data_IF_390308608064
#
_entry.id   IF_390308608064
#
_cell.length_a   1.000
_cell.length_b   1.000
_cell.length_c   1.000
_cell.angle_alpha   90.00
_cell.angle_beta   90.00
_cell.angle_gamma   90.00
#
_symmetry.space_group_name_H-M   'P 1'
#
loop_
_entity.id
_entity.type
_entity.pdbx_description
1 polymer ?
#
# COMPACT_ATOMS: atom_id res chain seq x y z
N UNK A 1 24.48 -5.98 14.59
CA UNK A 1 24.10 -6.30 13.36
C UNK A 1 24.82 -7.13 12.60
N UNK A 2 24.96 -8.39 12.13
CA UNK A 2 25.91 -8.81 10.92
C UNK A 2 25.91 -7.72 10.18
N UNK A 3 26.80 -7.18 9.92
CA UNK A 3 27.14 -6.38 8.28
C UNK A 3 26.62 -6.63 6.97
N UNK A 4 25.64 -6.17 7.03
CA UNK A 4 24.78 -7.06 5.82
C UNK A 4 22.84 -6.86 5.90
N UNK A 5 22.44 -6.47 6.94
CA UNK A 5 21.03 -6.83 6.95
C UNK A 5 20.12 -5.80 6.27
N UNK A 6 19.13 -6.50 5.50
CA UNK A 6 18.54 -5.80 4.47
C UNK A 6 16.99 -5.05 5.02
N UNK A 7 16.74 -3.85 4.94
CA UNK A 7 16.02 -2.89 5.33
C UNK A 7 14.92 -2.92 4.32
N UNK A 8 13.74 -2.81 5.08
CA UNK A 8 12.66 -2.49 4.27
C UNK A 8 11.86 -1.64 4.75
N UNK A 9 10.89 -0.98 3.43
CA UNK A 9 9.64 -0.27 3.59
C UNK A 9 8.56 -0.96 3.10
N UNK A 10 7.62 -0.49 3.62
CA UNK A 10 6.37 -1.31 3.66
C UNK A 10 4.98 0.27 3.52
N UNK A 11 4.29 0.10 2.06
CA UNK A 11 3.76 1.35 1.85
C UNK A 11 2.34 0.67 1.68
N UNK A 12 1.54 1.13 2.56
CA UNK A 12 -0.06 0.95 2.69
C UNK A 12 -1.36 0.92 1.59
N UNK A 13 -0.82 2.25 1.35
CA UNK A 13 -1.70 2.79 0.33
C UNK A 13 -2.85 3.16 0.97
N UNK A 14 -4.19 3.06 0.13
CA UNK A 14 -5.00 3.98 0.11
C UNK A 14 -5.88 3.38 1.64
N UNK A 15 -5.90 2.16 2.05
CA UNK A 15 -6.50 2.13 3.30
C UNK A 15 -6.06 2.69 4.53
N UNK A 16 -5.14 3.63 4.80
CA UNK A 16 -4.88 4.43 6.04
C UNK A 16 -5.05 5.68 5.89
N UNK A 17 -5.87 5.85 4.99
CA UNK A 17 -6.62 7.57 4.85
C UNK A 17 -7.49 7.91 5.98
N UNK A 18 -6.98 9.33 6.38
CA UNK A 18 -7.45 9.77 7.79
C UNK A 18 -7.50 11.18 7.26
N UNK A 19 -8.94 11.74 7.72
CA UNK A 19 -8.60 13.51 7.78
C UNK A 19 -7.31 13.88 8.64
N UNK A 20 -7.17 14.92 7.57
CA UNK A 20 -6.26 16.42 8.47
C UNK A 20 -5.13 15.37 8.56
N UNK A 21 -4.49 13.89 7.94
CA UNK A 21 -3.55 13.49 8.33
C UNK A 21 -2.35 14.40 7.81
N UNK A 22 -2.50 14.75 6.50
CA UNK A 22 -1.23 15.81 5.87
C UNK A 22 -0.81 16.86 6.29
N UNK A 23 -1.86 17.53 7.22
CA UNK A 23 -1.54 18.80 8.08
C UNK A 23 -0.64 18.64 9.22
N UNK A 24 -1.30 17.49 10.10
CA UNK A 24 -0.91 16.57 11.27
C UNK A 24 0.56 16.46 10.93
N UNK A 25 0.96 15.82 9.89
CA UNK A 25 1.82 15.12 9.41
C UNK A 25 3.17 16.53 9.00
N UNK A 26 2.72 17.26 8.32
CA UNK A 26 3.54 18.79 7.80
C UNK A 26 4.09 19.37 9.32
N UNK A 27 3.02 19.07 10.68
CA UNK A 27 3.56 19.97 11.81
C UNK A 27 4.41 19.02 12.62
N UNK A 28 4.60 17.85 12.09
CA UNK A 28 5.60 17.08 12.94
C UNK A 28 7.29 16.91 12.79
N UNK A 29 7.46 17.55 11.82
CA UNK A 29 9.35 18.14 11.74
C UNK A 29 8.98 19.18 10.41
N UNK A 30 10.16 20.09 10.27
CA UNK A 30 10.44 21.14 9.23
C UNK A 30 11.20 20.69 8.22
N UNK A 31 11.60 19.38 8.26
CA UNK A 31 11.69 18.69 6.75
C UNK A 31 10.63 17.80 6.41
N UNK A 32 9.38 17.29 7.14
CA UNK A 32 8.18 16.88 6.72
C UNK A 32 7.33 18.14 5.97
N UNK A 33 7.25 19.38 6.60
CA UNK A 33 6.63 20.41 5.95
C UNK A 33 7.03 20.97 4.77
N UNK A 34 8.84 21.01 4.84
CA UNK A 34 9.33 21.63 3.38
C UNK A 34 9.08 20.46 2.84
N UNK A 35 9.16 19.07 2.67
CA UNK A 35 8.92 18.31 1.74
C UNK A 35 7.10 18.24 1.09
N UNK A 36 6.00 18.53 2.24
CA UNK A 36 4.83 18.43 1.90
C UNK A 36 4.71 19.77 0.53
N UNK A 37 5.20 20.75 1.32
CA UNK A 37 5.14 21.95 0.81
C UNK A 37 5.51 22.18 -0.46
N UNK A 38 6.98 20.85 -1.17
CA UNK A 38 7.30 20.73 -2.10
C UNK A 38 6.01 19.91 -3.06
N UNK A 39 5.39 19.07 -2.47
CA UNK A 39 4.53 18.12 -3.47
C UNK A 39 3.18 19.09 -3.74
N UNK A 40 2.86 19.73 -2.70
CA UNK A 40 1.81 21.24 -2.71
C UNK A 40 1.58 21.43 -3.75
N UNK A 41 2.73 22.58 -4.09
CA UNK A 41 2.95 23.12 -4.88
C UNK A 41 2.55 22.15 -6.75
N UNK A 42 3.43 21.10 -6.32
CA UNK A 42 3.48 20.64 -7.82
C UNK A 42 1.67 20.21 -7.87
N UNK A 43 1.19 19.31 -6.92
CA UNK A 43 -0.55 18.90 -6.94
C UNK A 43 -0.95 20.33 -7.51
N UNK A 44 -1.19 21.35 -6.89
CA UNK A 44 -2.19 22.93 -6.75
C UNK A 44 -1.52 23.51 -8.14
N UNK A 45 -0.04 23.46 -8.72
CA UNK A 45 0.78 23.95 -10.03
C UNK A 45 0.07 23.24 -10.92
N UNK A 46 -0.10 22.31 -11.10
CA UNK A 46 -0.13 21.23 -12.35
C UNK A 46 -1.73 20.87 -12.23
N UNK A 47 -1.92 20.19 -11.38
CA UNK A 47 -3.76 19.58 -10.81
C UNK A 47 -4.64 20.49 -10.67
N UNK A 48 -4.45 22.38 -10.02
CA UNK A 48 -5.52 22.49 -8.96
C UNK A 48 -5.81 21.60 -7.77
N UNK A 49 -5.09 20.72 -7.07
CA UNK A 49 -5.53 19.94 -6.16
C UNK A 49 -4.67 20.59 -4.86
N UNK A 50 -4.90 21.16 -3.85
CA UNK A 50 -4.29 21.32 -2.80
C UNK A 50 -4.12 20.33 -1.37
N UNK A 51 -3.31 19.87 -1.12
CA UNK A 51 -2.70 19.12 -0.53
C UNK A 51 -3.38 19.11 1.03
N UNK A 52 -3.44 20.47 1.46
CA UNK A 52 -3.23 20.88 2.63
C UNK A 52 -4.70 21.91 2.88
N UNK A 53 -5.78 21.85 1.79
CA UNK A 53 -7.21 22.03 1.46
C UNK A 53 -7.85 21.18 2.29
N UNK A 54 -7.43 21.05 3.64
CA UNK A 54 -8.87 20.26 4.44
C UNK A 54 -10.45 20.20 3.72
N UNK A 55 -10.95 20.88 3.46
CA UNK A 55 -12.11 20.83 2.85
C UNK A 55 -12.70 19.90 1.50
N UNK A 56 -11.79 20.06 0.47
CA UNK A 56 -11.33 18.92 -0.46
C UNK A 56 -11.42 17.67 -0.08
N UNK A 57 -12.07 16.74 -0.40
CA UNK A 57 -12.68 15.02 0.07
C UNK A 57 -12.76 14.77 -1.02
N UNK A 58 -12.56 14.70 -1.98
CA UNK A 58 -12.76 13.34 -3.11
C UNK A 58 -11.88 12.70 -3.78
N UNK A 59 -12.12 11.58 -4.13
CA UNK A 59 -11.03 10.05 -4.07
C UNK A 59 -9.71 10.28 -4.37
N UNK A 60 -9.75 11.26 -5.63
CA UNK A 60 -8.49 11.40 -6.22
C UNK A 60 -7.42 12.11 -5.24
N UNK A 61 -7.86 13.53 -4.44
CA UNK A 61 -7.07 14.49 -3.59
C UNK A 61 -7.09 13.20 -1.93
N UNK A 62 -7.54 12.44 -1.69
CA UNK A 62 -7.41 11.40 -0.45
C UNK A 62 -6.61 10.57 -1.05
N UNK A 63 -6.18 9.49 -2.47
CA UNK A 63 -5.51 8.79 -2.44
C UNK A 63 -3.81 9.49 -2.99
N UNK A 64 -3.86 10.88 -3.24
CA UNK A 64 -2.98 11.55 -3.19
C UNK A 64 -2.17 12.32 -1.73
N UNK A 65 -3.17 12.38 -0.97
CA UNK A 65 -2.45 12.48 0.40
C UNK A 65 -1.90 11.51 0.64
N UNK A 66 -2.36 10.27 0.62
CA UNK A 66 -1.69 8.88 1.29
C UNK A 66 -0.59 9.16 0.32
N UNK A 67 -0.57 8.83 -0.98
CA UNK A 67 0.97 8.57 -1.54
C UNK A 67 1.77 9.66 -1.09
N UNK A 68 1.55 11.04 -0.70
CA UNK A 68 2.39 11.80 -0.21
C UNK A 68 2.90 11.50 0.86
N UNK A 69 1.98 11.07 1.86
CA UNK A 69 2.10 10.98 2.94
C UNK A 69 3.37 9.65 3.33
N UNK A 70 3.18 8.73 2.34
CA UNK A 70 4.16 7.55 2.18
C UNK A 70 5.72 7.89 1.36
N UNK A 71 5.60 9.25 0.84
CA UNK A 71 6.92 9.34 0.28
C UNK A 71 7.46 10.06 1.13
N UNK A 72 7.18 11.34 1.71
CA UNK A 72 7.76 11.74 2.65
C UNK A 72 8.60 11.22 4.05
N UNK A 73 7.65 10.05 4.41
CA UNK A 73 7.78 9.45 5.48
C UNK A 73 9.11 8.45 5.11
N UNK A 74 9.20 8.09 3.82
CA UNK A 74 10.05 6.82 2.97
C UNK A 74 11.58 8.03 3.08
N UNK A 75 11.16 8.85 2.56
CA UNK A 75 12.48 10.22 2.35
C UNK A 75 13.02 10.11 3.62
N UNK A 76 12.11 10.93 4.62
CA UNK A 76 12.37 10.85 6.28
C UNK A 76 13.55 9.94 6.75
N UNK A 77 13.36 8.70 6.41
CA UNK A 77 13.98 7.42 6.96
C UNK A 77 15.22 7.29 5.90
N UNK A 78 15.16 7.79 4.64
CA UNK A 78 16.55 7.63 4.17
C UNK A 78 17.19 9.32 4.26
N UNK A 79 17.09 10.06 4.75
CA UNK A 79 17.41 11.43 5.42
C UNK A 79 17.94 10.91 6.93
N UNK A 80 17.11 10.09 7.36
CA UNK A 80 18.22 9.65 8.93
C UNK A 80 19.48 8.64 8.53
N UNK A 81 19.60 8.41 7.67
CA UNK A 81 20.83 7.75 7.47
C UNK A 81 20.59 6.06 7.27
N UNK A 82 19.56 5.62 7.28
CA UNK A 82 19.05 5.02 7.00
C UNK A 82 18.59 3.95 5.67
N UNK A 83 20.18 2.99 5.45
CA UNK A 83 20.08 2.65 4.56
C UNK A 83 18.61 1.62 4.56
N UNK A 84 18.27 2.16 3.19
CA UNK A 84 16.95 0.76 2.58
C UNK A 84 17.14 0.12 1.51
N UNK A 85 16.96 -0.97 1.35
CA UNK A 85 17.53 -1.87 0.20
C UNK A 85 16.23 -2.47 -0.20
N UNK A 86 15.17 -3.02 0.11
CA UNK A 86 13.69 -2.89 -0.49
C UNK A 86 12.63 -2.79 -0.51
N UNK A 87 11.30 -2.28 -1.13
CA UNK A 87 10.48 -1.69 -1.07
C UNK A 87 9.09 -2.58 -1.20
N UNK A 88 8.38 -2.56 -1.01
CA UNK A 88 6.94 -3.47 -1.08
C UNK A 88 5.88 -2.43 -0.42
N UNK A 89 5.13 -2.24 -1.55
CA UNK A 89 3.97 -1.89 -1.87
C UNK A 89 2.41 -2.78 -1.20
N UNK A 90 1.56 -2.15 -1.37
CA UNK A 90 0.56 -3.02 -0.63
C UNK A 90 -0.87 -2.05 -1.87
N UNK A 91 -1.37 -2.72 -2.80
CA UNK A 91 -2.42 -2.19 -3.91
C UNK A 91 -1.68 -0.30 -4.07
N UNK A 92 -2.60 0.62 -3.87
CA UNK A 92 -2.01 1.90 -4.41
C UNK A 92 -0.77 2.17 -3.54
N UNK A 93 -0.16 1.81 -2.63
CA UNK A 93 1.26 1.73 -1.75
C UNK A 93 2.68 1.41 -2.78
N UNK A 94 2.31 1.04 -3.90
CA UNK A 94 3.23 0.44 -4.86
C UNK A 94 3.70 1.73 -5.74
N UNK A 95 2.61 2.41 -5.82
CA UNK A 95 2.77 3.77 -6.66
C UNK A 95 3.98 4.67 -5.88
N UNK A 96 3.56 5.07 -4.79
CA UNK A 96 5.10 5.48 -3.57
C UNK A 96 6.15 4.88 -3.55
N UNK A 97 6.38 3.56 -3.32
CA UNK A 97 7.61 2.62 -3.43
C UNK A 97 8.17 2.43 -4.72
N UNK A 98 7.06 2.89 -5.90
CA UNK A 98 8.10 3.16 -7.50
C UNK A 98 8.74 4.56 -8.00
N UNK A 99 8.41 6.15 -7.00
CA UNK A 99 8.81 6.81 -6.67
C UNK A 99 9.88 6.76 -6.18
N UNK A 100 10.09 6.02 -4.45
CA UNK A 100 11.01 5.72 -3.92
C UNK A 100 12.23 5.05 -4.49
N UNK A 101 11.88 4.07 -5.22
CA UNK A 101 12.59 3.16 -6.23
C UNK A 101 13.32 3.91 -7.25
N UNK A 102 12.70 5.20 -7.54
CA UNK A 102 13.58 5.75 -9.04
C UNK A 102 12.92 5.24 -9.99
N UNK A 103 11.76 4.50 -10.42
CA UNK A 103 11.12 3.52 -11.37
C UNK A 103 10.21 4.98 -11.97
N UNK A 104 9.47 5.90 -11.55
CA UNK A 104 8.88 6.88 -12.18
C UNK A 104 9.21 8.09 -11.49
N UNK A 105 8.92 9.49 -11.60
CA UNK A 105 9.54 10.79 -11.33
C UNK A 105 7.82 10.62 -10.15
N UNK A 106 8.26 11.45 -9.15
CA UNK A 106 7.19 11.99 -8.42
C UNK A 106 5.74 12.54 -8.91
N UNK A 107 5.96 13.27 -10.03
CA UNK A 107 4.95 14.24 -10.86
C UNK A 107 4.29 12.90 -11.33
N UNK A 108 5.07 12.29 -12.22
CA UNK A 108 4.52 11.02 -13.24
C UNK A 108 3.61 9.86 -12.00
N UNK A 109 4.25 9.97 -11.00
CA UNK A 109 3.59 9.19 -9.65
C UNK A 109 2.03 9.63 -9.42
N UNK A 110 2.19 11.07 -9.18
CA UNK A 110 0.63 11.56 -8.65
C UNK A 110 0.20 11.74 -10.37
N UNK A 111 0.37 12.32 -11.21
CA UNK A 111 -0.16 11.95 -12.65
C UNK A 111 -1.14 10.62 -12.83
N UNK A 112 -0.28 9.21 -12.92
CA UNK A 112 -1.30 7.86 -12.45
C UNK A 112 -2.05 7.55 -11.77
N UNK A 113 -1.80 8.16 -10.85
CA UNK A 113 -2.75 7.99 -9.25
C UNK A 113 -3.58 8.86 -9.68
N UNK A 114 -4.03 9.67 -9.99
CA UNK A 114 -5.06 10.59 -10.46
C UNK A 114 -5.72 9.74 -11.49
N UNK A 115 -4.79 9.37 -12.89
CA UNK A 115 -5.73 8.65 -13.60
C UNK A 115 -6.23 7.63 -13.50
N UNK A 116 -5.89 6.68 -12.49
CA UNK A 116 -6.08 5.37 -12.23
C UNK A 116 -7.67 5.92 -11.56
N UNK A 117 -7.56 6.67 -10.18
CA UNK A 117 -8.97 6.96 -9.51
C UNK A 117 -10.00 7.18 -10.68
N UNK A 118 -9.75 8.08 -11.28
CA UNK A 118 -10.64 8.62 -12.69
C UNK A 118 -10.96 7.52 -13.58
N UNK A 119 -9.93 6.37 -13.73
CA UNK A 119 -10.89 5.32 -14.34
C UNK A 119 -11.77 4.51 -14.23
N UNK A 120 -12.11 4.44 -12.67
CA UNK A 120 -13.06 3.45 -12.18
C UNK A 120 -14.12 4.57 -12.35
N UNK A 121 -15.55 3.73 -12.69
CA UNK A 121 -16.37 3.97 -13.12
C UNK A 121 -17.53 2.87 -12.46
N UNK A 122 -18.54 3.21 -11.09
CA UNK A 122 -19.00 2.41 -10.47
C UNK A 122 -20.58 2.08 -11.25
N UNK A 123 -20.34 1.25 -12.25
CA UNK A 123 -21.47 0.62 -12.65
C UNK A 123 -22.10 -0.45 -12.21
N UNK A 124 -21.62 -0.92 -10.96
CA UNK A 124 -22.22 -1.95 -10.62
C UNK A 124 -21.87 -2.37 -9.03
N UNK A 125 -22.96 -2.81 -8.25
CA UNK A 125 -22.94 -2.66 -6.89
C UNK A 125 -22.02 -3.83 -5.79
N UNK A 126 -20.69 -3.55 -6.83
CA UNK A 126 -20.05 -4.42 -5.90
C UNK A 126 -19.14 -3.83 -4.63
N UNK A 127 -19.15 -4.88 -4.00
CA UNK A 127 -18.23 -4.70 -2.00
C UNK A 127 -16.79 -5.17 -1.83
N UNK A 128 -16.24 -4.94 -1.04
CA UNK A 128 -15.17 -5.31 -0.73
C UNK A 128 -15.59 -6.08 0.63
N UNK A 129 -14.97 -7.03 0.94
CA UNK A 129 -14.65 -7.56 2.38
C UNK A 129 -13.21 -8.37 2.39
N UNK A 130 -12.83 -8.25 4.04
CA UNK A 130 -11.97 -8.34 4.55
C UNK A 130 -12.12 -10.41 5.03
N UNK A 131 -11.55 -11.34 5.07
CA UNK A 131 -11.74 -12.22 5.85
C UNK A 131 -10.18 -12.79 6.57
N UNK A 132 -10.38 -12.63 8.01
CA UNK A 132 -9.27 -13.79 8.91
C UNK A 132 -9.25 -15.34 8.67
N UNK A 133 -9.48 -15.94 7.41
CA UNK A 133 -9.26 -17.39 6.43
C UNK A 133 -8.51 -17.57 5.45
N UNK A 134 -8.35 -18.53 5.17
CA UNK A 134 -7.32 -19.41 4.18
C UNK A 134 -8.57 -19.15 2.73
N UNK A 135 -7.76 -18.19 1.63
CA UNK A 135 -8.28 -18.25 0.23
C UNK A 135 -9.24 -19.52 -0.16
N UNK A 136 -8.76 -20.63 -0.36
CA UNK A 136 -9.01 -22.01 0.07
C UNK A 136 -10.19 -21.64 0.30
N UNK A 137 -10.24 -21.48 1.70
CA UNK A 137 -11.43 -21.66 2.34
C UNK A 137 -12.82 -20.95 2.46
N UNK A 138 -12.55 -19.95 2.14
CA UNK A 138 -13.42 -18.51 1.75
C UNK A 138 -13.80 -19.48 0.28
N UNK A 139 -13.05 -19.30 -0.89
CA UNK A 139 -13.73 -19.74 -2.41
C UNK A 139 -14.22 -21.10 -2.25
N UNK A 140 -13.87 -22.34 -1.27
CA UNK A 140 -15.07 -23.47 -0.94
C UNK A 140 -16.29 -23.45 -0.54
N UNK A 141 -16.46 -21.96 0.93
CA UNK A 141 -17.51 -21.76 0.88
C UNK A 141 -18.64 -21.16 0.18
N UNK A 142 -17.96 -20.21 -0.72
CA UNK A 142 -18.45 -19.43 -1.94
C UNK A 142 -19.15 -20.55 -2.62
N UNK A 143 -18.18 -21.07 -2.99
CA UNK A 143 -18.58 -22.25 -4.32
C UNK A 143 -20.22 -23.19 -3.78
N UNK A 144 -20.16 -23.37 -2.09
CA UNK A 144 -21.12 -24.46 -1.60
C UNK A 144 -22.30 -23.40 -1.99
N UNK A 145 -22.44 -22.17 -1.67
CA UNK A 145 -23.20 -21.51 -1.95
C UNK A 145 -23.82 -20.58 -3.32
N UNK A 146 -22.59 -20.81 -4.48
CA UNK A 146 -23.32 -20.42 -5.65
C UNK A 146 -22.46 -19.03 -6.17
N UNK A 147 -22.01 -18.25 -5.18
CA UNK A 147 -21.45 -17.11 -4.73
C UNK A 147 -20.62 -16.61 -5.63
N UNK A 148 -20.39 -15.74 -6.55
CA UNK A 148 -19.25 -15.18 -7.88
C UNK A 148 -18.52 -14.34 -7.02
N UNK A 149 -17.54 -14.90 -6.19
CA UNK A 149 -16.72 -14.19 -5.73
C UNK A 149 -14.82 -13.91 -6.35
N UNK A 150 -14.20 -12.99 -5.97
CA UNK A 150 -12.88 -12.63 -6.39
C UNK A 150 -11.96 -12.52 -5.23
N UNK A 151 -10.78 -13.21 -4.77
CA UNK A 151 -10.18 -12.95 -4.10
C UNK A 151 -8.54 -11.87 -4.89
N UNK A 152 -9.19 -10.50 -4.09
CA UNK A 152 -8.46 -9.46 -4.67
C UNK A 152 -6.98 -9.35 -3.96
N UNK A 153 -6.81 -9.66 -2.54
CA UNK A 153 -5.55 -9.73 -1.49
C UNK A 153 -5.40 -10.82 -1.12
N UNK A 154 -4.20 -11.33 -1.25
CA UNK A 154 -3.29 -12.58 -0.20
C UNK A 154 -2.63 -11.98 0.91
N UNK A 155 -3.24 -11.77 1.55
CA UNK A 155 -2.40 -10.86 3.03
C UNK A 155 -1.58 -12.24 3.67
N UNK A 156 -1.89 -12.91 4.11
CA UNK A 156 -1.36 -14.14 5.16
C UNK A 156 -2.01 -15.04 4.37
N UNK A 157 -1.14 -16.60 5.08
CA UNK A 157 -1.54 -17.82 5.14
C UNK A 157 -3.04 -17.76 5.34
N UNK A 158 -3.97 -16.95 6.49
CA UNK A 158 -5.17 -17.26 7.19
C UNK A 158 -5.67 -15.35 6.53
N UNK A 159 -5.41 -14.77 5.64
CA UNK A 159 -6.07 -13.43 5.88
C UNK A 159 -5.97 -13.08 4.66
N UNK A 160 -7.39 -13.05 3.91
CA UNK A 160 -7.40 -12.14 2.24
C UNK A 160 -8.30 -11.54 2.57
N UNK A 161 -8.72 -10.59 1.03
CA UNK A 161 -9.66 -9.69 1.30
C UNK A 161 -10.12 -9.86 0.01
N UNK A 162 -11.44 -9.94 -0.24
CA UNK A 162 -12.23 -10.64 -1.51
C UNK A 162 -13.15 -9.38 -2.27
N UNK A 163 -13.57 -9.23 -3.28
CA UNK A 163 -14.79 -8.86 -3.90
C UNK A 163 -15.66 -9.50 -4.61
N UNK A 164 -16.91 -8.76 -4.56
CA UNK A 164 -17.91 -9.62 -5.08
C UNK A 164 -19.29 -8.63 -5.21
N UNK A 165 -20.44 -9.33 -5.96
CA UNK A 165 -21.83 -8.21 -5.98
C UNK A 165 -22.37 -8.02 -4.38
N UNK A 166 -22.58 -6.95 -4.03
CA UNK A 166 -23.19 -6.42 -2.65
C UNK A 166 -23.65 -7.87 -1.64
N UNK A 167 -24.77 -7.76 -2.57
CA UNK A 167 -25.99 -9.10 -1.98
C UNK A 167 -25.04 -10.39 -1.54
N UNK A 168 -24.35 -10.76 -2.63
CA UNK A 168 -23.61 -12.17 -1.92
C UNK A 168 -22.42 -11.90 -0.76
N UNK A 169 -21.82 -10.89 -0.95
CA UNK A 169 -20.50 -10.34 -0.02
C UNK A 169 -21.59 -10.13 1.28
N UNK A 170 -22.72 -9.77 1.60
CA UNK A 170 -23.22 -9.50 2.90
C UNK A 170 -23.91 -10.60 3.40
N UNK A 171 -24.27 -11.77 2.66
CA UNK A 171 -24.68 -12.98 2.68
C UNK A 171 -23.37 -14.35 3.21
N UNK A 172 -22.13 -13.66 2.95
CA UNK A 172 -20.54 -14.55 3.04
C UNK A 172 -20.32 -14.53 4.13
N UNK A 173 -20.85 -12.89 4.55
CA UNK A 173 -20.59 -12.22 5.99
C UNK A 173 -21.23 -13.17 6.97
N UNK A 174 -22.03 -13.44 6.71
CA UNK A 174 -23.38 -13.66 7.36
C UNK A 174 -22.95 -15.06 7.74
N UNK A 175 -22.58 -16.18 6.79
CA UNK A 175 -22.12 -17.62 6.68
C UNK A 175 -21.18 -17.75 7.28
N UNK A 176 -19.82 -17.05 6.86
CA UNK A 176 -18.67 -17.40 7.81
C UNK A 176 -18.95 -16.81 9.16
N UNK A 177 -19.92 -15.90 9.36
CA UNK A 177 -20.19 -15.18 11.37
C UNK A 177 -20.15 -17.12 11.84
N UNK A 178 -21.53 -17.51 11.39
CA UNK A 178 -22.13 -18.37 11.69
C UNK A 178 -20.79 -20.00 12.14
N UNK A 179 -20.22 -19.99 11.10
CA UNK A 179 -19.11 -21.04 11.00
C UNK A 179 -17.89 -20.36 11.92
N UNK A 180 -17.73 -19.43 12.97
CA UNK A 180 -17.44 -18.44 13.75
C UNK A 180 -15.63 -18.08 12.70
N UNK A 181 -15.64 -17.63 11.62
CA UNK A 181 -14.95 -17.23 10.65
C UNK A 181 -15.01 -15.89 10.62
N UNK A 182 -13.98 -15.07 11.30
CA UNK A 182 -14.03 -13.14 11.36
C UNK A 182 -14.21 -13.01 9.76
N UNK A 183 -15.06 -12.29 9.40
CA UNK A 183 -15.45 -11.89 7.99
C UNK A 183 -16.02 -10.69 8.41
N UNK A 184 -15.29 -9.33 7.09
CA UNK A 184 -16.08 -7.78 7.64
C UNK A 184 -16.47 -7.02 6.27
N UNK A 185 -17.33 -6.13 5.64
CA UNK A 185 -17.34 -5.82 5.47
C UNK A 185 -16.27 -4.23 5.32
N UNK A 186 -15.45 -3.93 4.12
CA UNK A 186 -14.87 -2.29 4.00
C UNK A 186 -15.45 -1.90 3.12
N UNK A 187 -16.30 -1.00 3.90
CA UNK A 187 -17.15 0.02 3.58
C UNK A 187 -16.52 1.62 2.51
N UNK A 188 -14.81 1.27 2.14
CA UNK A 188 -14.11 2.34 1.48
C UNK A 188 -14.14 2.17 0.18
N UNK A 189 -13.75 0.98 -0.36
CA UNK A 189 -14.14 0.10 -1.82
C UNK A 189 -15.26 -0.52 -2.22
N UNK A 190 -15.65 -0.35 -3.53
CA UNK A 190 -16.30 -0.53 -4.26
C UNK A 190 -15.69 -1.73 -4.93
N UNK A 191 -14.45 -2.42 -5.01
CA UNK A 191 -13.88 -3.50 -5.75
C UNK A 191 -12.53 -2.80 -6.48
N UNK A 192 -11.62 -3.50 -6.24
CA UNK A 192 -10.05 -2.94 -7.12
C UNK A 192 -9.56 -4.63 -7.10
N UNK A 193 -8.76 -4.87 -8.17
CA UNK A 193 -7.99 -5.77 -8.13
C UNK A 193 -8.53 -7.24 -8.87
N UNK A 194 -9.68 -6.90 -9.33
CA UNK A 194 -10.59 -8.41 -10.03
C UNK A 194 -10.52 -8.01 -11.43
N UNK A 195 -10.83 -9.35 -11.83
CA UNK A 195 -10.55 -9.24 -13.63
C UNK A 195 -11.52 -8.32 -14.54
N UNK A 196 -12.82 -8.28 -13.46
CA UNK A 196 -13.82 -6.84 -13.93
C UNK A 196 -13.37 -5.85 -14.54
N UNK A 197 -12.68 -5.47 -13.67
CA UNK A 197 -11.83 -4.21 -14.57
C UNK A 197 -11.23 -4.21 -15.09
N UNK A 198 -10.93 -5.40 -15.99
CA UNK A 198 -9.81 -4.98 -17.31
C UNK A 198 -10.24 -4.32 -18.42
N UNK A 199 -11.18 -4.08 -18.33
CA UNK A 199 -12.00 -2.53 -19.50
C UNK A 199 -11.48 -1.21 -19.33
N UNK A 200 -11.19 -0.82 -18.12
CA UNK A 200 -10.95 0.51 -17.63
C UNK A 200 -9.57 -0.27 -17.49
N UNK A 201 -8.61 -0.70 -16.68
CA UNK A 201 -6.74 -1.15 -17.36
C UNK A 201 -6.44 -0.58 -18.48
N UNK A 202 -7.56 -0.69 -19.81
CA UNK A 202 -7.11 -0.36 -20.95
C UNK A 202 -7.18 1.16 -21.13
N UNK A 203 -8.08 1.55 -21.31
CA UNK A 203 -8.26 3.34 -21.00
C UNK A 203 -7.00 3.37 -20.17
N UNK A 204 -6.92 3.35 -18.55
CA UNK A 204 -5.73 3.69 -17.98
C UNK A 204 -4.31 3.60 -18.78
N UNK A 205 -3.98 2.00 -19.66
CA UNK A 205 -2.80 2.14 -20.06
C UNK A 205 -2.77 3.47 -21.36
N UNK A 206 -3.38 3.91 -21.60
CA UNK A 206 -2.96 5.31 -22.81
C UNK A 206 -2.50 6.49 -21.97
N UNK A 207 -2.95 6.21 -20.58
CA UNK A 207 -2.34 7.56 -19.35
C UNK A 207 -1.04 6.69 -18.89
N UNK A 208 -0.86 5.54 -19.29
CA UNK A 208 0.71 5.48 -18.44
C UNK A 208 1.74 5.30 -19.29
N UNK A 209 1.29 4.77 -20.77
CA UNK A 209 1.85 4.77 -21.95
C UNK A 209 3.11 6.27 -21.96
N UNK A 210 2.64 7.38 -21.35
CA UNK A 210 2.69 8.73 -21.33
C UNK A 210 4.03 8.83 -20.12
N UNK A 211 4.11 8.37 -19.24
CA UNK A 211 5.05 7.90 -18.55
C UNK A 211 6.65 7.52 -19.12
N UNK A 212 7.28 8.12 -18.51
CA UNK A 212 8.94 7.69 -18.90
C UNK A 212 9.53 6.37 -17.68
N UNK A 213 9.16 5.43 -17.79
CA UNK A 213 9.28 4.77 -16.50
C UNK A 213 11.16 3.79 -16.58
N UNK A 214 11.31 3.94 -15.53
CA UNK A 214 13.24 3.82 -15.34
C UNK A 214 13.45 2.07 -14.66
N UNK A 215 14.34 2.00 -14.69
CA UNK A 215 15.14 0.41 -13.89
C UNK A 215 14.81 1.07 -12.61
N UNK A 216 14.20 0.51 -11.37
CA UNK A 216 14.52 0.82 -10.56
C UNK A 216 16.18 0.74 -9.57
N UNK A 217 16.28 1.97 -8.83
CA UNK A 217 17.39 1.82 -8.55
C UNK A 217 17.61 1.14 -6.54
N UNK A 218 16.32 0.87 -6.10
CA UNK A 218 16.00 0.01 -4.91
C UNK A 218 14.86 -1.20 -5.44
N UNK A 219 15.40 -2.25 -4.93
CA UNK A 219 15.25 -3.19 -5.06
C UNK A 219 13.01 -3.33 -4.57
N UNK A 220 12.63 -2.79 -5.52
CA UNK A 220 10.66 -2.68 -5.37
C UNK A 220 10.76 -4.43 -5.72
N UNK A 221 9.82 -5.41 -4.60
CA UNK A 221 9.17 -6.07 -5.10
C UNK A 221 7.85 -5.89 -4.72
N UNK A 222 7.38 -6.79 -7.03
CA UNK A 222 5.84 -6.97 -6.77
C UNK A 222 5.22 -7.35 -6.28
N UNK A 223 4.06 -6.69 -5.80
CA UNK A 223 2.60 -7.34 -5.50
C UNK A 223 1.79 -8.13 -6.58
N UNK A 224 1.74 -7.87 -7.77
CA UNK A 224 1.22 -8.39 -8.75
C UNK A 224 1.82 -9.85 -9.60
N UNK A 225 3.13 -9.59 -9.74
CA UNK A 225 4.31 -10.55 -10.01
C UNK A 225 5.45 -10.71 -8.98
N UNK A 226 5.18 -11.33 -8.06
CA UNK A 226 6.28 -11.22 -6.61
C UNK A 226 7.19 -12.25 -7.39
N UNK A 227 7.00 -12.99 -7.93
CA UNK A 227 8.15 -14.15 -8.56
C UNK A 227 8.88 -14.18 -9.53
N UNK A 228 8.54 -12.74 -10.49
CA UNK A 228 9.31 -11.99 -11.26
C UNK A 228 10.40 -11.13 -11.16
N UNK A 229 10.57 -10.99 -9.52
CA UNK A 229 11.57 -9.89 -9.43
C UNK A 229 13.15 -9.88 -9.72
N UNK A 230 13.49 -10.56 -10.40
CA UNK A 230 14.65 -10.42 -11.20
C UNK A 230 14.17 -9.97 -12.78
N UNK A 231 14.21 -8.55 -13.42
CA UNK A 231 14.01 -8.17 -14.77
C UNK A 231 12.72 -7.83 -14.89
N UNK A 232 11.96 -7.76 -13.89
CA UNK A 232 10.28 -7.04 -14.13
C UNK A 232 10.65 -6.02 -14.51
N UNK A 233 10.30 -5.61 -15.96
CA UNK A 233 9.95 -4.53 -16.24
C UNK A 233 8.09 -3.44 -15.65
N UNK A 234 8.54 -2.55 -15.15
CA UNK A 234 7.52 -1.97 -14.52
C UNK A 234 7.07 -0.72 -15.27
N UNK A 235 6.80 -1.15 -16.19
CA UNK A 235 6.23 -0.34 -17.83
C UNK A 235 4.79 -0.06 -17.70
N UNK A 236 4.23 0.63 -18.66
CA UNK A 236 3.06 0.98 -18.83
C UNK A 236 1.59 -0.50 -18.62
N UNK A 237 1.87 -1.33 -19.50
CA UNK A 237 1.77 -2.48 -19.00
C UNK A 237 1.08 -3.33 -17.89
N UNK A 238 2.86 -2.78 -16.96
CA UNK A 238 2.49 -3.56 -15.31
C UNK A 238 1.63 -2.91 -14.76
N UNK A 239 1.73 -1.60 -14.90
CA UNK A 239 0.67 -0.29 -14.37
C UNK A 239 -1.02 -0.33 -14.84
N UNK A 240 -1.48 -0.84 -15.95
CA UNK A 240 -2.51 -1.88 -15.85
C UNK A 240 -2.97 -2.83 -16.09
N UNK A 241 -1.95 -3.61 -15.71
CA UNK A 241 -2.43 -5.05 -15.15
C UNK A 241 -2.47 -5.02 -13.40
N UNK A 242 -1.80 -3.76 -12.95
CA UNK A 242 -1.94 -3.89 -11.69
C UNK A 242 -3.35 -3.44 -10.90
N UNK A 243 -4.13 -2.83 -12.27
CA UNK A 243 -5.86 -2.19 -11.42
C UNK A 243 -6.35 -3.49 -11.26
N UNK A 244 -6.48 -4.62 -12.25
CA UNK A 244 -7.10 -5.64 -11.89
C UNK A 244 -6.61 -6.89 -11.56
N UNK A 245 -5.27 -7.27 -11.27
CA UNK A 245 -4.68 -8.61 -10.91
C UNK A 245 -4.67 -8.34 -9.46
N UNK A 246 -4.83 -9.48 -8.60
CA UNK A 246 -4.85 -9.30 -7.28
C UNK A 246 -3.55 -9.01 -6.42
N UNK A 247 -3.66 -8.31 -5.38
CA UNK A 247 -2.55 -8.20 -4.67
C UNK A 247 -1.61 -9.51 -4.00
N UNK A 248 -0.98 -9.72 -4.61
CA UNK A 248 0.16 -11.03 -3.46
C UNK A 248 1.13 -10.43 -2.16
N UNK A 249 0.37 -10.04 -1.64
CA UNK A 249 1.46 -9.32 -0.48
C UNK A 249 2.19 -10.57 0.23
N UNK A 250 1.49 -11.77 0.62
CA UNK A 250 2.13 -12.78 1.29
C UNK A 250 3.14 -13.04 0.79
N UNK A 251 3.02 -13.43 -0.87
CA UNK A 251 4.12 -13.88 -1.76
C UNK A 251 5.46 -12.81 -1.71
N UNK A 252 4.64 -11.67 -2.01
CA UNK A 252 6.00 -10.48 -2.02
C UNK A 252 6.92 -10.60 -0.85
N UNK A 253 6.34 -10.66 0.27
CA UNK A 253 6.99 -10.65 1.48
C UNK A 253 7.70 -12.12 1.95
N UNK A 254 7.53 -13.00 1.23
CA UNK A 254 8.17 -14.81 1.45
C UNK A 254 9.24 -14.13 0.28
N UNK A 255 9.60 -13.61 -0.12
CA UNK A 255 10.81 -13.26 -1.51
C UNK A 255 11.51 -12.15 -1.12
N UNK A 256 11.45 -11.69 0.59
CA UNK A 256 12.47 -11.19 1.01
C UNK A 256 13.47 -11.73 1.81
N UNK A 257 14.73 -11.26 1.41
CA UNK A 257 16.19 -11.96 1.63
C UNK A 257 16.14 -12.66 3.27
N UNK A 258 16.98 -13.79 3.62
CA UNK A 258 17.10 -14.50 4.79
C UNK A 258 17.66 -13.43 5.90
N UNK A 259 18.36 -12.63 4.98
CA UNK A 259 19.05 -11.34 5.68
C UNK A 259 18.31 -10.26 6.42
N UNK A 260 17.07 -10.28 6.03
CA UNK A 260 16.32 -9.51 6.03
C UNK A 260 16.31 -8.47 7.98
N UNK A 261 16.56 -7.22 8.25
CA UNK A 261 16.71 -6.69 9.37
C UNK A 261 15.73 -6.13 9.56
N UNK A 262 15.58 -4.36 9.66
CA UNK A 262 14.28 -4.14 9.68
C UNK A 262 13.30 -3.53 8.86
N UNK A 263 12.07 -4.26 9.28
CA UNK A 263 10.91 -3.67 8.52
C UNK A 263 10.23 -2.88 8.92
N UNK A 264 9.79 -1.40 7.97
CA UNK A 264 9.64 -0.21 8.80
C UNK A 264 7.93 0.05 7.87
N UNK A 265 6.99 0.11 8.69
CA UNK A 265 5.70 0.93 8.07
C UNK A 265 5.02 2.22 7.54
N UNK A 266 5.49 2.47 6.58
CA UNK A 266 6.06 3.81 6.17
C UNK A 266 4.37 4.53 6.25
N UNK A 267 3.42 3.78 6.40
CA UNK A 267 1.89 4.52 7.07
C UNK A 267 1.75 5.72 8.04
N UNK A 268 0.72 6.12 8.34
CA UNK A 268 0.28 7.19 9.45
C UNK A 268 -0.53 5.92 10.08
N UNK A 269 -0.68 5.34 9.99
CA UNK A 269 -1.25 3.78 10.72
C UNK A 269 -0.41 2.44 10.18
N UNK A 270 -0.22 1.34 11.01
CA UNK A 270 1.15 0.07 10.54
C UNK A 270 -0.06 -0.83 10.27
N UNK A 271 -0.79 -0.71 9.19
CA UNK A 271 -1.62 -2.11 8.71
C UNK A 271 -0.80 -3.20 8.37
N UNK A 272 0.26 -2.74 7.50
CA UNK A 272 0.94 -4.06 6.94
C UNK A 272 2.02 -4.56 7.85
N UNK A 273 2.14 -4.13 9.04
CA UNK A 273 3.21 -4.41 9.87
C UNK A 273 2.45 -6.13 10.75
N UNK A 274 1.44 -5.80 11.07
CA UNK A 274 0.20 -6.97 11.52
C UNK A 274 0.93 -8.20 10.23
N UNK A 275 0.35 -8.05 9.07
CA UNK A 275 0.33 -8.79 7.88
C UNK A 275 1.95 -9.34 7.51
N UNK A 276 2.94 -8.38 7.80
CA UNK A 276 4.33 -9.13 7.51
C UNK A 276 4.80 -9.66 8.92
N UNK A 277 4.25 -9.72 10.24
CA UNK A 277 5.02 -10.20 10.84
C UNK A 277 3.82 -11.74 10.81
N UNK A 278 3.18 -12.11 10.52
CA UNK A 278 2.44 -13.00 10.14
C UNK A 278 3.04 -13.61 9.25
N UNK A 279 3.40 -13.34 8.35
CA UNK A 279 4.08 -13.51 7.17
C UNK A 279 5.89 -14.10 7.60
N UNK A 280 6.20 -13.54 8.52
CA UNK A 280 7.64 -13.78 8.82
C UNK A 280 8.08 -13.83 10.42
N UNK A 281 7.31 -14.67 10.69
CA UNK A 281 7.72 -15.06 12.07
C UNK A 281 7.97 -15.72 12.43
N UNK A 282 9.31 -16.10 11.87
CA UNK A 282 10.71 -16.02 12.48
C UNK A 282 11.60 -15.30 12.92
N UNK A 283 11.09 -14.24 12.30
CA UNK A 283 11.28 -12.79 12.41
C UNK A 283 11.29 -12.67 14.40
N UNK A 284 12.36 -11.86 14.68
CA UNK A 284 12.13 -10.55 16.14
C UNK A 284 11.48 -10.08 16.00
N UNK A 285 10.18 -9.69 17.06
CA UNK A 285 9.40 -8.83 16.89
C UNK A 285 9.72 -7.37 17.06
N UNK A 286 11.08 -7.39 17.68
CA UNK A 286 11.92 -5.85 17.91
C UNK A 286 12.07 -5.33 16.49
N UNK A 287 12.45 -6.00 15.39
CA UNK A 287 12.85 -5.57 13.76
C UNK A 287 11.95 -4.64 13.16
N UNK A 288 10.09 -4.92 14.01
CA UNK A 288 9.05 -4.69 12.90
C UNK A 288 8.67 -2.99 13.64
N UNK A 289 9.29 -1.48 13.35
CA UNK A 289 8.84 -0.83 13.21
C UNK A 289 8.04 -0.23 12.86
N UNK A 290 6.62 0.45 13.28
CA UNK A 290 5.94 1.54 13.07
C UNK A 290 6.44 2.80 12.95
N UNK A 291 6.17 3.63 12.01
CA UNK A 291 6.76 4.83 11.88
C UNK A 291 5.58 6.01 12.87
N UNK A 292 4.22 5.18 12.13
CA UNK A 292 3.39 6.00 12.89
C UNK A 292 2.42 4.84 13.46
N UNK A 293 1.96 4.97 14.53
CA UNK A 293 0.88 4.02 15.22
C UNK A 293 -0.45 4.35 14.99
N UNK A 294 -0.78 5.25 15.53
CA UNK A 294 -2.39 5.57 15.66
C UNK A 294 -1.97 7.15 16.11
N UNK A 295 -3.67 8.15 15.74
CA UNK A 295 -3.59 9.37 16.93
C UNK A 295 -2.85 10.89 16.35
N UNK A 296 -3.14 11.40 17.25
CA UNK A 296 -2.84 12.56 16.15
C UNK A 296 -1.32 13.61 16.97
N UNK A 297 -0.33 12.63 17.64
CA UNK A 297 1.18 12.94 18.09
C UNK A 297 1.76 12.32 16.87
N UNK A 298 2.19 12.72 15.98
CA UNK A 298 3.09 12.22 14.94
C UNK A 298 4.18 12.21 15.09
N UNK A 299 4.99 13.46 15.71
CA UNK A 299 6.07 14.32 16.32
C UNK A 299 6.53 13.11 16.81
N UNK A 300 5.76 12.72 18.25
CA UNK A 300 6.40 12.08 19.16
C UNK A 300 6.86 10.50 19.14
N UNK A 301 5.87 10.08 18.40
CA UNK A 301 5.62 8.85 17.53
C UNK A 301 7.01 8.49 16.78
N UNK A 302 7.03 9.21 16.00
CA UNK A 302 7.96 9.68 14.84
C UNK A 302 9.23 9.82 15.67
N UNK A 303 9.76 10.48 16.66
CA UNK A 303 11.04 10.35 17.83
C UNK A 303 10.88 9.36 17.69
N UNK A 304 9.94 8.50 18.93
CA UNK A 304 10.43 7.09 19.33
C UNK A 304 10.68 6.22 18.62
N UNK A 305 9.91 6.19 17.14
CA UNK A 305 10.39 5.14 16.09
C UNK A 305 11.90 5.20 16.13
N UNK A 306 12.33 6.70 15.38
CA UNK A 306 13.79 6.77 15.15
C UNK A 306 14.74 6.46 16.68
N UNK A 307 14.52 6.83 17.57
CA UNK A 307 15.31 6.21 19.16
C UNK A 307 15.21 4.44 18.98
N UNK A 308 14.56 3.80 18.66
CA UNK A 308 14.42 2.29 18.64
C UNK A 308 15.22 1.93 17.48
N UNK A 309 15.07 2.36 16.43
CA UNK A 309 16.26 2.58 15.01
C UNK A 309 18.19 3.08 15.40
N UNK A 310 18.16 3.79 16.26
CA UNK A 310 19.24 3.69 16.36
C UNK A 310 19.97 3.12 17.61
N UNK A 311 18.91 2.55 18.69
CA UNK A 311 19.41 1.72 19.61
C UNK A 311 19.48 0.50 19.17
N UNK A 312 18.89 -0.32 18.14
CA UNK A 312 18.81 -1.46 17.74
C UNK A 312 20.20 -1.05 17.15
N UNK A 313 20.88 -0.37 16.37
CA UNK A 313 21.80 -0.04 15.58
C UNK A 313 22.88 -0.55 16.31
N UNK A 314 22.94 0.93 17.94
CA UNK A 314 23.98 0.59 18.63
C UNK A 314 24.58 -0.62 19.72
N UNK A 315 23.34 -2.27 19.37
CA UNK A 315 23.76 -3.13 20.30
C UNK A 315 24.14 -4.16 19.41
N UNK A 316 24.31 -3.84 18.19
CA UNK A 316 25.39 -5.07 16.89
C UNK A 316 26.37 -4.46 16.41
#
# INVERSE_FOLDING_TARGET
>A
MKSGNKNVLLFPGYGIYQKNMIGILSEASSFLHERISAIDKITSGIYHIGLLDEEKEDDVIKAIRVFASEIVIAEMWGNSGLKIDYLIGHSMGEYAAAVISGIMSQEDGIYLLKERVLSFHEDEPHCTAFSESSADKILEIADEYGFSIYIISYNTPESVTVCGMKDEINQLVKICRDRHIRFGVINKFNGAHYPGLKPYSEVFLESAKKINFRKPVKNMISTVYPDRNNGLNFNAEYWAEHIYKPVRFRQAIERLPEDTGLVLDVGISPVLLGMAKSNLSQLDESVFIPTIQSGRNYRQQIENSMQKVTIGRAHV
#
